data_IF_983565660949
#
_entry.id   IF_983565660949
#
_cell.length_a   1.000
_cell.length_b   1.000
_cell.length_c   1.000
_cell.angle_alpha   90.00
_cell.angle_beta   90.00
_cell.angle_gamma   90.00
#
_symmetry.space_group_name_H-M   'P 1'
#
loop_
_entity.id
_entity.type
_entity.pdbx_description
1 polymer ?
#
# COMPACT_ATOMS: atom_id res chain seq x y z
N UNK A 1 -14.06 8.18 4.35
CA UNK A 1 -13.00 9.10 5.22
C UNK A 1 -13.55 9.73 6.66
N UNK A 2 -14.03 9.06 7.57
CA UNK A 2 -14.50 9.65 8.20
C UNK A 2 -14.04 11.00 9.08
N UNK A 3 -14.53 11.59 9.89
CA UNK A 3 -14.20 13.16 9.97
C UNK A 3 -13.47 12.94 11.39
N UNK A 4 -13.56 11.54 11.88
CA UNK A 4 -12.64 11.52 13.17
C UNK A 4 -11.08 10.67 12.98
N UNK A 5 -10.91 10.36 11.86
CA UNK A 5 -9.93 9.42 11.30
C UNK A 5 -8.98 10.40 10.43
N UNK A 6 -9.65 11.99 10.19
CA UNK A 6 -8.96 13.02 9.24
C UNK A 6 -8.37 13.60 10.00
N UNK A 7 -8.55 13.79 11.81
CA UNK A 7 -7.98 14.42 12.89
C UNK A 7 -7.05 13.84 13.31
N UNK A 8 -6.43 12.61 12.63
CA UNK A 8 -5.35 11.85 12.74
C UNK A 8 -4.26 12.95 11.76
N UNK A 9 -3.51 13.63 12.96
CA UNK A 9 -2.11 14.06 12.49
C UNK A 9 -0.87 13.30 11.78
N UNK A 10 -0.66 12.06 12.22
CA UNK A 10 0.44 11.54 12.52
C UNK A 10 0.07 9.88 12.76
N UNK A 11 0.88 9.21 11.84
CA UNK A 11 0.94 7.77 11.57
C UNK A 11 0.25 7.16 12.55
N UNK A 12 1.65 7.82 13.74
CA UNK A 12 1.11 6.98 15.54
C UNK A 12 0.03 7.07 15.78
N UNK A 13 -0.92 8.51 15.68
CA UNK A 13 -2.33 8.57 16.10
C UNK A 13 -3.05 7.93 15.29
N UNK A 14 -2.77 7.75 14.34
CA UNK A 14 -4.21 6.81 13.25
C UNK A 14 -3.90 4.90 13.25
N UNK A 15 -2.55 4.29 14.16
CA UNK A 15 -2.58 3.75 14.45
C UNK A 15 -3.36 3.38 15.86
N UNK A 16 -3.02 4.04 16.69
CA UNK A 16 -3.19 3.84 18.38
C UNK A 16 -5.09 4.39 17.99
N UNK A 17 -5.88 4.84 16.88
CA UNK A 17 -7.07 5.03 16.53
C UNK A 17 -7.42 3.83 16.57
N UNK A 18 -6.31 3.38 14.74
CA UNK A 18 -7.20 2.06 14.53
C UNK A 18 -7.52 0.76 15.64
N UNK A 19 -6.48 0.37 16.32
CA UNK A 19 -6.78 -0.40 17.53
C UNK A 19 -7.83 -0.09 18.77
N UNK A 20 -7.89 1.23 18.85
CA UNK A 20 -8.97 1.40 19.85
C UNK A 20 -10.62 1.42 18.90
N UNK A 21 -10.67 1.71 17.74
CA UNK A 21 -11.89 1.61 17.30
C UNK A 21 -11.62 -0.30 16.51
N UNK A 22 -10.68 -1.01 16.67
CA UNK A 22 -11.05 -2.69 17.07
C UNK A 22 -11.83 -3.11 18.17
N UNK A 23 -10.90 -2.50 19.25
CA UNK A 23 -11.49 -2.78 20.57
C UNK A 23 -13.21 -2.34 20.85
N UNK A 24 -13.57 -1.53 19.95
CA UNK A 24 -15.10 -1.19 19.86
C UNK A 24 -15.95 -1.42 18.91
N UNK A 25 -15.03 -2.92 17.99
CA UNK A 25 -16.01 -2.99 17.35
C UNK A 25 -15.94 -2.08 16.06
N UNK A 26 -15.46 -1.36 15.74
CA UNK A 26 -15.62 -0.56 14.82
C UNK A 26 -14.52 -0.67 13.40
N UNK A 27 -14.65 -1.85 12.64
CA UNK A 27 -13.74 -2.10 12.10
C UNK A 27 -13.86 -1.36 10.76
N UNK A 28 -14.44 -0.70 10.47
CA UNK A 28 -14.93 0.12 9.25
C UNK A 28 -13.70 1.81 9.64
N UNK A 29 -13.29 1.99 10.89
CA UNK A 29 -12.62 3.15 11.02
C UNK A 29 -11.62 2.40 11.26
N UNK A 30 -11.05 1.45 11.75
CA UNK A 30 -9.46 1.29 11.70
C UNK A 30 -8.88 0.74 10.40
N UNK A 31 -10.04 0.42 9.92
CA UNK A 31 -9.36 0.48 8.01
C UNK A 31 -9.04 1.65 7.70
N UNK A 32 -10.37 2.85 7.71
CA UNK A 32 -9.61 4.44 7.43
C UNK A 32 -8.58 4.71 7.78
N UNK A 33 -8.59 3.98 9.51
CA UNK A 33 -7.03 5.09 9.88
C UNK A 33 -6.14 4.46 9.63
N UNK A 34 -5.77 3.20 9.04
CA UNK A 34 -4.77 1.97 8.73
C UNK A 34 -4.32 3.40 7.26
N UNK A 35 -5.87 3.53 6.43
CA UNK A 35 -5.34 4.46 5.17
C UNK A 35 -5.12 5.79 5.13
N UNK A 36 -5.54 6.21 6.11
CA UNK A 36 -4.90 7.39 6.84
C UNK A 36 -3.13 7.73 7.03
N UNK A 37 -2.63 6.70 7.81
CA UNK A 37 -1.88 6.20 8.38
C UNK A 37 -0.52 6.34 6.93
N UNK A 38 -0.60 5.53 6.24
CA UNK A 38 -0.42 5.46 4.92
C UNK A 38 0.05 6.88 3.72
N UNK A 39 -1.21 7.47 3.75
CA UNK A 39 -1.30 8.74 3.09
C UNK A 39 -0.32 9.49 3.82
N UNK A 40 -0.71 9.56 5.27
CA UNK A 40 0.60 10.51 5.99
C UNK A 40 1.96 10.12 5.67
N UNK A 41 2.42 9.24 5.47
CA UNK A 41 3.91 8.64 5.55
C UNK A 41 4.59 9.19 4.60
N UNK A 42 3.78 8.62 3.19
CA UNK A 42 4.09 8.67 1.76
C UNK A 42 3.68 10.63 1.66
N UNK A 43 2.54 11.30 1.73
CA UNK A 43 2.97 12.73 2.24
C UNK A 43 4.45 13.44 2.64
N UNK A 44 4.61 12.55 4.18
CA UNK A 44 5.87 13.54 4.55
C UNK A 44 7.20 12.54 4.06
N UNK A 45 7.15 11.60 3.05
CA UNK A 45 8.52 11.48 2.32
C UNK A 45 8.94 12.20 1.18
N UNK A 46 8.13 12.75 0.87
CA UNK A 46 8.72 14.03 -0.48
C UNK A 46 8.33 13.56 -1.92
N UNK A 47 7.02 12.79 -2.12
CA UNK A 47 6.57 12.67 -3.76
C UNK A 47 6.60 13.88 -4.77
N UNK A 48 7.26 13.44 -5.87
CA UNK A 48 6.99 15.02 -6.89
C UNK A 48 5.90 14.62 -7.77
N UNK A 49 5.64 13.80 -7.82
CA UNK A 49 3.75 13.18 -8.97
C UNK A 49 3.03 12.99 -8.18
N UNK A 50 2.13 12.79 -8.05
CA UNK A 50 0.67 11.91 -7.79
C UNK A 50 0.80 10.31 -8.06
N UNK A 51 2.02 10.23 -9.20
CA UNK A 51 1.96 8.57 -9.34
C UNK A 51 3.00 7.70 -8.22
N UNK A 52 4.19 9.37 -8.00
CA UNK A 52 4.94 8.53 -6.95
C UNK A 52 4.31 8.57 -5.60
N UNK A 53 3.12 9.44 -5.43
CA UNK A 53 2.38 9.39 -4.22
C UNK A 53 2.07 8.35 -3.92
N UNK A 54 1.43 7.88 -4.76
CA UNK A 54 0.19 6.21 -4.77
C UNK A 54 1.78 5.33 -4.83
N UNK A 55 2.65 5.27 -5.83
CA UNK A 55 3.47 4.26 -5.55
C UNK A 55 4.05 4.15 -4.09
N UNK A 56 4.24 5.54 -3.40
CA UNK A 56 4.51 5.42 -1.92
C UNK A 56 3.31 4.87 -0.71
N UNK A 57 2.40 5.46 -1.35
CA UNK A 57 1.07 4.32 -0.54
C UNK A 57 1.14 2.99 -0.36
N UNK A 58 1.29 2.60 -1.73
CA UNK A 58 1.75 1.00 -1.93
C UNK A 58 2.92 0.81 -1.37
N UNK A 59 3.85 1.29 -1.45
CA UNK A 59 4.92 0.25 -0.52
C UNK A 59 4.42 0.54 1.02
N UNK A 60 4.05 1.26 1.67
CA UNK A 60 3.91 1.33 2.99
C UNK A 60 2.66 0.69 3.55
N UNK A 61 1.90 0.52 2.04
CA UNK A 61 0.50 -0.33 2.55
C UNK A 61 1.32 -1.88 2.47
N UNK A 62 1.99 -2.49 1.36
CA UNK A 62 2.77 -3.47 1.70
C UNK A 62 3.90 -3.60 2.80
N UNK A 63 4.25 -2.69 3.64
CA UNK A 63 4.64 -2.90 5.26
C UNK A 63 3.85 -2.54 6.54
N UNK A 64 2.21 -2.30 6.39
CA UNK A 64 1.23 -2.70 6.91
C UNK A 64 0.67 -4.07 7.04
N UNK A 65 1.11 -4.88 5.75
CA UNK A 65 0.91 -5.95 5.75
C UNK A 65 2.37 -7.35 6.15
N UNK A 66 3.43 -6.07 6.24
CA UNK A 66 4.30 -7.29 7.34
C UNK A 66 4.64 -6.79 8.42
N UNK A 67 4.07 -5.77 8.75
CA UNK A 67 3.62 -5.88 9.95
C UNK A 67 2.77 -6.91 10.98
N UNK A 68 1.44 -6.65 10.13
CA UNK A 68 0.50 -7.76 10.51
C UNK A 68 0.87 -9.02 10.33
N UNK A 69 2.13 -9.32 9.49
CA UNK A 69 2.62 -10.60 9.39
C UNK A 69 3.13 -10.96 10.91
N UNK A 70 4.02 -10.22 11.21
CA UNK A 70 5.55 -10.43 11.98
C UNK A 70 5.14 -9.35 13.23
N UNK A 71 3.98 -9.64 13.63
CA UNK A 71 3.68 -8.88 14.63
C UNK A 71 4.12 -7.08 14.89
N UNK A 72 5.22 -6.49 14.53
CA UNK A 72 6.09 -5.44 14.57
C UNK A 72 6.28 -4.85 13.22
N UNK A 73 6.32 -3.11 13.52
CA UNK A 73 6.79 -2.57 12.61
C UNK A 73 7.52 -2.98 11.43
N UNK A 74 7.66 -3.53 9.91
CA UNK A 74 8.47 -4.22 9.35
C UNK A 74 9.06 -3.13 8.05
N UNK A 75 10.14 -2.64 7.96
CA UNK A 75 10.30 -2.28 6.54
C UNK A 75 10.19 -2.75 5.45
N UNK A 76 9.96 -2.69 4.51
CA UNK A 76 10.22 -3.43 3.38
C UNK A 76 11.79 -3.32 2.76
N UNK A 77 12.66 -3.49 2.81
CA UNK A 77 14.15 -3.13 2.96
C UNK A 77 15.14 -3.56 1.37
N UNK A 78 14.07 -4.57 0.76
CA UNK A 78 14.52 -4.31 -0.71
C UNK A 78 13.78 -3.82 -1.64
N UNK A 79 12.30 -3.26 -0.90
CA UNK A 79 11.74 -2.54 -1.53
C UNK A 79 12.60 -0.65 -1.59
N UNK A 80 12.67 -0.49 -0.48
CA UNK A 80 13.35 0.82 -0.35
C UNK A 80 14.82 0.83 -1.01
N UNK A 81 15.85 -0.53 -1.03
CA UNK A 81 16.92 -0.84 -1.55
C UNK A 81 16.86 -0.43 -2.90
N UNK A 82 15.53 -1.07 -3.81
CA UNK A 82 15.39 -0.38 -5.19
C UNK A 82 15.14 0.63 -5.43
N UNK A 83 14.22 1.22 -4.53
CA UNK A 83 13.75 2.78 -4.75
C UNK A 83 15.20 3.82 -4.56
N UNK A 84 15.97 3.37 -4.07
CA UNK A 84 17.20 4.31 -3.40
C UNK A 84 18.43 4.63 -4.79
N UNK A 85 18.27 3.05 -5.47
CA UNK A 85 18.67 3.05 -6.96
C UNK A 85 18.24 3.17 -7.64
N UNK A 86 16.98 3.36 -8.22
CA UNK A 86 16.19 3.61 -9.28
C UNK A 86 15.03 4.41 -9.39
N UNK A 87 14.79 4.82 -8.11
CA UNK A 87 13.78 5.71 -8.34
C UNK A 87 12.36 4.44 -8.11
N UNK A 88 11.18 5.56 -6.97
CA UNK A 88 9.92 4.98 -7.09
C UNK A 88 9.45 4.61 -7.90
N UNK A 89 9.13 4.75 -9.37
CA UNK A 89 8.40 3.93 -10.16
C UNK A 89 9.39 2.90 -10.93
N UNK A 90 10.19 2.67 -10.71
CA UNK A 90 10.88 1.53 -11.46
C UNK A 90 10.85 0.18 -10.54
N UNK A 91 11.08 1.21 -9.30
CA UNK A 91 11.07 -0.50 -8.11
C UNK A 91 9.44 -0.66 -7.84
N UNK A 92 8.38 -0.03 -8.14
CA UNK A 92 7.34 -0.58 -7.93
C UNK A 92 7.09 -1.63 -9.64
N UNK A 93 7.42 -0.92 -10.35
CA UNK A 93 7.27 -1.76 -11.53
C UNK A 93 8.33 -3.11 -11.06
N UNK A 94 9.99 -3.62 -10.70
CA UNK A 94 10.31 -4.36 -10.74
C UNK A 94 9.61 -5.08 -9.04
N UNK A 95 8.79 -4.57 -8.24
CA UNK A 95 8.08 -5.53 -7.53
C UNK A 95 7.07 -6.24 -7.80
N UNK A 96 6.27 -5.96 -9.06
CA UNK A 96 5.42 -6.34 -9.50
C UNK A 96 6.13 -7.63 -10.37
N UNK A 97 7.22 -7.04 -11.16
CA UNK A 97 7.75 -8.17 -11.61
C UNK A 97 8.33 -9.95 -11.41
N UNK A 98 8.43 -9.49 -10.05
CA UNK A 98 8.77 -10.71 -9.03
C UNK A 98 7.77 -11.48 -9.16
N UNK A 99 7.98 -12.33 -9.07
CA UNK A 99 7.16 -13.70 -9.63
C UNK A 99 6.36 -14.64 -7.70
N UNK A 100 7.62 -13.30 -7.25
CA UNK A 100 6.94 -14.02 -5.52
C UNK A 100 5.69 -13.50 -4.91
N UNK A 101 4.27 -14.37 -5.32
CA UNK A 101 3.27 -14.11 -4.45
C UNK A 101 2.54 -13.38 -4.61
N UNK A 102 1.17 -13.58 -4.38
CA UNK A 102 -0.33 -13.60 -4.58
C UNK A 102 -0.38 -13.81 -2.66
N UNK A 103 0.50 -13.84 -1.86
CA UNK A 103 0.13 -13.56 -0.19
C UNK A 103 -0.09 -11.84 -0.44
N UNK A 104 0.97 -10.81 -1.00
CA UNK A 104 0.73 -9.17 -1.13
C UNK A 104 -0.59 -9.22 -0.98
N UNK A 105 -1.40 -9.24 -1.98
CA UNK A 105 -2.98 -9.02 -1.98
C UNK A 105 -3.64 -9.95 -1.24
N UNK A 106 -3.80 -10.92 -0.88
CA UNK A 106 -4.87 -11.55 -0.01
C UNK A 106 -4.46 -10.50 1.51
N UNK A 107 -3.07 -10.41 1.79
CA UNK A 107 -2.48 -9.66 2.80
C UNK A 107 -3.09 -8.67 2.93
N UNK A 108 -3.52 -7.33 1.95
CA UNK A 108 -3.76 -5.93 1.49
C UNK A 108 -5.16 -6.25 1.97
N UNK A 109 -6.01 -6.65 1.13
CA UNK A 109 -7.78 -7.05 1.63
C UNK A 109 -7.23 -7.31 2.97
N UNK A 110 -7.15 -8.23 3.45
CA UNK A 110 -7.35 -8.78 4.76
C UNK A 110 -7.64 -6.97 5.65
N UNK A 111 -6.78 -5.85 5.22
CA UNK A 111 -6.62 -5.04 6.21
C UNK A 111 -7.63 -3.84 5.53
N UNK A 112 -7.95 -4.07 4.23
CA UNK A 112 -8.59 -2.98 3.57
C UNK A 112 -7.82 -2.60 2.86
N UNK A 113 -6.50 -2.78 2.18
CA UNK A 113 -6.02 -1.67 1.75
C UNK A 113 -5.50 -2.27 -0.13
N UNK A 114 -6.28 -3.25 -0.44
CA UNK A 114 -6.20 -3.65 -1.61
C UNK A 114 -5.91 -2.52 -3.12
N UNK A 115 -6.67 -1.24 -2.88
CA UNK A 115 -6.56 -0.35 -3.33
C UNK A 115 -4.96 0.51 -3.99
N UNK A 116 -4.10 0.28 -2.73
CA UNK A 116 -2.95 0.35 -2.76
C UNK A 116 -1.84 -1.13 -3.21
N UNK A 117 -2.83 -2.24 -3.59
CA UNK A 117 -1.88 -3.00 -4.49
C UNK A 117 -1.02 -2.29 -5.14
N UNK A 118 0.46 -3.25 -5.72
CA UNK A 118 1.28 -2.24 -6.62
C UNK A 118 0.90 -2.21 -7.74
N UNK A 119 -0.05 -3.58 -8.25
CA UNK A 119 -0.77 -4.04 -9.73
C UNK A 119 -2.53 -2.92 -9.76
N UNK A 120 -2.47 -2.44 -8.77
CA UNK A 120 -3.67 -1.30 -8.37
C UNK A 120 -3.11 -0.07 -9.20
N UNK A 121 -2.12 0.20 -8.67
CA UNK A 121 -0.90 1.38 -9.05
C UNK A 121 -0.71 1.46 -10.45
N UNK A 122 -0.31 0.38 -10.81
CA UNK A 122 0.41 0.35 -12.65
C UNK A 122 -0.82 -0.21 -13.21
N UNK A 123 -2.76 -0.38 -13.13
CA UNK A 123 -3.32 -0.56 -13.42
C UNK A 123 -4.25 1.68 -13.88
N UNK A 124 -3.89 2.12 -12.69
CA UNK A 124 -4.02 3.52 -12.93
C UNK A 124 -3.14 4.36 -13.77
N UNK A 125 -1.99 4.08 -13.85
CA UNK A 125 -0.93 4.91 -14.69
C UNK A 125 -0.44 3.60 -15.75
N UNK A 126 -1.13 3.38 -16.70
CA UNK A 126 -0.28 2.28 -17.47
C UNK A 126 0.52 2.77 -18.26
N UNK A 127 0.71 4.10 -18.82
CA UNK A 127 1.66 4.74 -19.85
C UNK A 127 2.99 5.38 -18.99
N UNK A 128 2.98 5.09 -17.62
CA UNK A 128 4.08 5.21 -16.97
C UNK A 128 5.07 4.05 -16.62
N UNK A 129 4.47 3.21 -16.93
CA UNK A 129 5.08 1.24 -16.97
C UNK A 129 5.19 0.92 -18.24
N UNK A 130 5.90 -0.27 -18.26
CA UNK A 130 6.21 -0.77 -19.07
C UNK A 130 5.72 -2.05 -19.70
N UNK A 131 4.79 -2.23 -20.81
CA UNK A 131 3.91 -3.17 -21.38
C UNK A 131 3.64 -4.43 -20.19
N UNK A 132 4.63 -5.03 -19.91
CA UNK A 132 4.77 -5.89 -19.37
C UNK A 132 4.42 -6.28 -18.00
N UNK A 133 4.99 -4.83 -16.82
CA UNK A 133 4.14 -4.94 -16.10
C UNK A 133 2.74 -4.51 -15.67
N UNK A 134 2.47 -3.71 -16.90
CA UNK A 134 0.64 -3.28 -17.24
C UNK A 134 -0.25 -4.85 -17.46
N UNK A 135 0.55 -5.48 -18.25
CA UNK A 135 0.28 -6.76 -18.42
C UNK A 135 -0.40 -7.70 -17.32
N UNK A 136 1.11 -8.02 -16.77
CA UNK A 136 0.56 -8.64 -15.17
C UNK A 136 0.00 -8.19 -14.20
N UNK A 137 0.02 -6.99 -13.99
CA UNK A 137 -0.88 -6.13 -13.30
C UNK A 137 -2.38 -6.28 -13.68
N UNK A 138 -2.76 -6.46 -14.69
CA UNK A 138 -4.51 -6.28 -15.28
C UNK A 138 -4.24 -8.07 -15.06
N UNK A 139 -3.68 -8.86 -15.15
CA UNK A 139 -3.70 -10.34 -15.26
C UNK A 139 -4.46 -10.83 -13.91
N UNK A 140 -3.27 -10.46 -12.81
CA UNK A 140 -3.49 -10.43 -11.45
C UNK A 140 -4.82 -9.47 -10.95
N UNK A 141 -5.01 -8.72 -11.44
CA UNK A 141 -6.43 -7.72 -11.05
C UNK A 141 -7.26 -8.70 -11.04
N UNK A 142 -7.58 -9.01 -12.43
CA UNK A 142 -8.61 -10.09 -13.28
C UNK A 142 -8.93 -11.24 -11.93
N UNK A 143 -7.80 -11.65 -11.77
CA UNK A 143 -8.02 -13.24 -11.59
C UNK A 143 -8.17 -13.18 -9.63
N UNK A 144 -8.32 -11.87 -9.47
CA UNK A 144 -8.49 -11.17 -7.98
C UNK A 144 -9.97 -11.29 -7.77
N UNK A 145 -10.25 -10.16 -8.99
CA UNK A 145 -11.71 -9.65 -8.84
C UNK A 145 -12.94 -11.28 -9.40
N UNK A 146 -12.52 -12.15 -9.65
CA UNK A 146 -13.02 -13.24 -10.20
C UNK A 146 -13.12 -14.60 -8.69
N UNK A 147 -12.04 -14.19 -7.87
CA UNK A 147 -11.79 -15.18 -6.52
C UNK A 147 -12.61 -15.28 -5.02
#
# INVERSE_FOLDING_TARGET
>A
MDERVLKCKTPEHCETFARNALEHNRPDLAKEAIQRAVQIRAEKFGAKSEVEREALQAVYAYEETLAQKNGKRTRASRTWQMIDRHGIIEAVERAVNRSIETQGYRALVAIGLEQYAFEAVISRYPHLFSMEAVRISKERMSEWESS
#
